data_IF_305067481461
#
_entry.id   IF_305067481461
#
_cell.length_a   1.000
_cell.length_b   1.000
_cell.length_c   1.000
_cell.angle_alpha   90.00
_cell.angle_beta   90.00
_cell.angle_gamma   90.00
#
_symmetry.space_group_name_H-M   'P 1'
#
loop_
_entity.id
_entity.type
_entity.pdbx_description
1 polymer ?
#
# COMPACT_ATOMS: atom_id res chain seq x y z
N UNK A 1 5.66 -16.04 -11.71
CA UNK A 1 6.12 -15.13 -10.65
C UNK A 1 5.58 -13.65 -11.28
N UNK A 2 5.90 -13.68 -12.53
CA UNK A 2 4.67 -12.11 -12.76
C UNK A 2 3.51 -11.36 -12.57
N UNK A 3 2.53 -12.93 -12.73
CA UNK A 3 1.33 -12.51 -12.71
C UNK A 3 1.08 -12.53 -10.76
N UNK A 4 1.77 -12.97 -9.83
CA UNK A 4 2.27 -12.71 -8.56
C UNK A 4 2.27 -11.58 -8.36
N UNK A 5 3.33 -10.93 -8.95
CA UNK A 5 3.62 -9.16 -8.39
C UNK A 5 2.51 -8.38 -9.19
N UNK A 6 2.10 -8.41 -10.33
CA UNK A 6 1.11 -7.87 -10.64
C UNK A 6 -0.21 -8.47 -10.03
N UNK A 7 -0.92 -9.10 -9.73
CA UNK A 7 -2.02 -9.66 -8.59
C UNK A 7 -1.74 -8.66 -7.33
N UNK A 8 -0.36 -8.62 -7.10
CA UNK A 8 0.13 -8.49 -5.41
C UNK A 8 0.18 -6.48 -5.30
N UNK A 9 0.48 -5.96 -6.69
CA UNK A 9 0.48 -4.80 -6.90
C UNK A 9 -0.98 -3.88 -7.26
N UNK A 10 -1.75 -4.89 -7.74
CA UNK A 10 -3.48 -4.63 -7.93
C UNK A 10 -3.66 -4.64 -6.79
N UNK A 11 -3.57 -5.19 -5.86
CA UNK A 11 -4.45 -5.57 -4.46
C UNK A 11 -3.79 -4.28 -3.19
N UNK A 12 -2.83 -3.95 -3.26
CA UNK A 12 -2.08 -3.07 -2.86
C UNK A 12 -2.44 -1.73 -3.09
N UNK A 13 -2.49 -1.02 -4.16
CA UNK A 13 -3.06 -0.09 -4.60
C UNK A 13 -4.11 0.52 -4.36
N UNK A 14 -5.71 -0.97 -4.65
CA UNK A 14 -6.81 -1.46 -4.20
C UNK A 14 -6.96 -0.82 -2.79
N UNK A 15 -6.38 -1.13 -2.10
CA UNK A 15 -6.46 -1.28 -0.35
C UNK A 15 -6.18 0.48 -0.10
N UNK A 16 -4.97 0.82 -0.73
CA UNK A 16 -4.34 2.25 -0.39
C UNK A 16 -5.36 3.58 -1.08
N UNK A 17 -5.76 3.19 -2.18
CA UNK A 17 -7.01 3.94 -2.76
C UNK A 17 -8.42 3.94 -1.91
N UNK A 18 -8.52 2.80 -1.31
CA UNK A 18 -9.94 2.64 -0.96
C UNK A 18 -9.57 3.98 0.43
N UNK A 19 -8.47 3.79 1.21
CA UNK A 19 -8.76 4.50 2.33
C UNK A 19 -8.31 5.56 2.01
N UNK A 20 -7.40 6.50 1.00
CA UNK A 20 -7.69 7.89 -0.04
C UNK A 20 -8.80 8.27 -0.05
N UNK A 21 -9.71 7.79 -0.68
CA UNK A 21 -11.47 8.16 -1.12
C UNK A 21 -11.82 8.50 0.40
N UNK A 22 -11.67 7.46 1.13
CA UNK A 22 -12.67 7.50 2.96
C UNK A 22 -12.27 8.89 2.86
N UNK A 23 -10.51 9.46 3.27
CA UNK A 23 -10.14 10.55 3.49
C UNK A 23 -10.36 11.52 2.63
N UNK A 24 -11.17 11.40 1.61
CA UNK A 24 -11.54 12.80 0.66
C UNK A 24 -10.09 13.03 0.15
N UNK A 25 -8.97 12.13 -0.01
CA UNK A 25 -7.59 12.55 -0.81
C UNK A 25 -7.75 12.19 -2.00
N UNK A 26 -7.18 13.14 -2.96
CA UNK A 26 -7.06 12.50 -4.65
C UNK A 26 -6.00 12.02 -4.69
N UNK A 27 -4.95 11.94 -4.22
CA UNK A 27 -3.24 11.17 -4.18
C UNK A 27 -3.39 10.37 -3.11
N UNK A 28 -2.83 9.13 -3.74
CA UNK A 28 -2.27 8.07 -2.79
C UNK A 28 -0.46 8.62 -1.85
N UNK A 29 -0.56 8.57 -0.79
CA UNK A 29 0.77 8.71 -0.07
C UNK A 29 1.62 8.12 0.51
N UNK A 30 2.78 7.96 0.59
CA UNK A 30 3.63 7.15 1.22
C UNK A 30 2.87 6.51 2.31
N UNK A 31 2.21 7.17 3.59
CA UNK A 31 1.45 6.86 4.96
C UNK A 31 0.40 5.80 3.96
N UNK A 32 -0.70 6.30 3.48
CA UNK A 32 -1.33 5.36 2.41
C UNK A 32 -1.14 4.26 2.20
N UNK A 33 -0.11 3.58 1.29
CA UNK A 33 1.06 2.35 1.03
C UNK A 33 1.31 1.55 2.08
N UNK A 34 1.85 2.74 3.10
CA UNK A 34 2.40 1.44 4.39
C UNK A 34 1.19 1.36 5.24
N UNK A 35 0.14 2.25 5.43
CA UNK A 35 -1.37 1.08 5.86
C UNK A 35 -1.84 0.32 5.22
N UNK A 36 -1.98 0.21 3.27
CA UNK A 36 -2.16 -0.70 3.02
C UNK A 36 -1.13 -2.33 3.18
N UNK A 37 0.31 -1.45 3.39
CA UNK A 37 1.30 -3.00 3.74
C UNK A 37 1.11 -3.81 5.44
N UNK A 38 0.76 -3.10 6.45
CA UNK A 38 0.37 -3.17 7.62
C UNK A 38 -0.99 -4.24 7.65
N UNK A 39 -2.18 -3.61 6.91
CA UNK A 39 -3.28 -4.37 6.41
C UNK A 39 -3.46 -5.75 5.89
N UNK A 40 -2.23 -5.52 4.95
CA UNK A 40 -2.19 -6.79 4.08
C UNK A 40 -1.60 -7.82 4.84
N UNK A 41 -0.78 -7.51 6.00
CA UNK A 41 -0.17 -8.34 7.07
C UNK A 41 0.99 -8.22 6.88
N UNK A 42 1.82 -7.32 6.09
CA UNK A 42 3.39 -7.19 5.04
C UNK A 42 4.34 -6.18 6.48
N UNK A 43 3.87 -6.35 7.89
CA UNK A 43 3.88 -5.44 8.68
C UNK A 43 6.12 -4.92 8.80
N UNK A 44 5.88 -6.15 8.48
CA UNK A 44 7.80 -6.01 8.64
C UNK A 44 8.39 -5.35 7.56
N UNK A 45 7.80 -5.74 6.68
CA UNK A 45 8.21 -4.13 5.44
C UNK A 45 8.26 -3.08 5.59
N UNK A 46 7.22 -2.33 6.55
CA UNK A 46 7.46 -1.22 6.85
C UNK A 46 8.46 -0.45 7.29
N UNK A 47 8.95 -0.60 8.34
CA UNK A 47 9.96 -0.32 9.02
C UNK A 47 11.56 -0.22 7.82
N UNK A 48 11.58 -0.76 6.61
CA UNK A 48 12.33 -1.00 5.74
C UNK A 48 12.17 0.26 4.40
N UNK A 49 10.94 0.16 4.31
CA UNK A 49 9.66 1.05 3.72
C UNK A 49 9.88 2.38 3.59
N UNK A 50 9.87 2.69 5.45
CA UNK A 50 10.10 4.24 5.65
C UNK A 50 11.39 4.54 5.47
N UNK A 51 12.80 3.80 5.39
CA UNK A 51 13.57 4.13 5.10
C UNK A 51 14.23 4.86 3.98
N UNK A 52 13.44 4.31 3.02
CA UNK A 52 13.53 3.85 1.76
C UNK A 52 12.44 5.03 0.69
N UNK A 53 11.36 5.37 0.63
CA UNK A 53 10.66 6.76 0.68
C UNK A 53 10.48 7.87 1.34
#
# INVERSE_FOLDING_TARGET
>A
MQKCVSEFTSFSTGEASDICQREKCKTINDDDLLWAMTTLGFAEYVEPLKIYL
#
